data_IF_057491779342
#
_entry.id   IF_057491779342
#
_cell.length_a   1.000
_cell.length_b   1.000
_cell.length_c   1.000
_cell.angle_alpha   90.00
_cell.angle_beta   90.00
_cell.angle_gamma   90.00
#
_symmetry.space_group_name_H-M   'P 1'
#
loop_
_entity.id
_entity.type
_entity.pdbx_description
1 polymer ?
#
# COMPACT_ATOMS: atom_id res chain seq x y z
N UNK A 1 -27.71 36.40 -6.98
CA UNK A 1 -27.26 35.49 -5.76
C UNK A 1 -26.53 34.62 -6.20
N UNK A 2 -27.20 33.28 -6.61
CA UNK A 2 -26.43 32.33 -7.02
C UNK A 2 -25.15 32.60 -7.72
N UNK A 3 -25.21 33.13 -8.99
CA UNK A 3 -23.86 33.61 -9.76
C UNK A 3 -22.82 34.28 -8.76
N UNK A 4 -23.30 34.98 -7.66
CA UNK A 4 -22.95 35.88 -6.81
C UNK A 4 -21.93 35.00 -5.77
N UNK A 5 -22.26 33.85 -5.27
CA UNK A 5 -22.02 32.90 -4.75
C UNK A 5 -20.98 32.01 -5.18
N UNK A 6 -20.95 31.56 -6.22
CA UNK A 6 -20.41 31.03 -7.32
C UNK A 6 -18.72 31.89 -7.71
N UNK A 7 -18.88 33.20 -8.13
CA UNK A 7 -17.83 34.26 -8.04
C UNK A 7 -17.04 34.21 -6.88
N UNK A 8 -17.61 34.79 -5.63
CA UNK A 8 -17.06 34.71 -4.08
C UNK A 8 -16.03 32.78 -3.83
N UNK A 9 -17.07 31.96 -4.10
CA UNK A 9 -16.82 30.35 -3.83
C UNK A 9 -15.02 30.47 -4.55
N UNK A 10 -15.10 30.67 -5.82
CA UNK A 10 -13.86 30.83 -7.22
C UNK A 10 -12.86 31.63 -6.56
N UNK A 11 -13.05 32.69 -6.08
CA UNK A 11 -12.00 33.74 -5.75
C UNK A 11 -11.33 33.20 -4.45
N UNK A 12 -12.51 32.46 -3.12
CA UNK A 12 -11.73 31.80 -2.34
C UNK A 12 -10.97 30.66 -2.42
N UNK A 13 -10.99 30.00 -3.63
CA UNK A 13 -11.03 28.50 -3.78
C UNK A 13 -11.97 27.61 -3.49
N UNK A 14 -12.74 27.31 -3.21
CA UNK A 14 -14.12 26.71 -2.31
C UNK A 14 -14.74 25.92 -3.91
N UNK A 15 -13.93 24.68 -4.11
CA UNK A 15 -14.66 24.09 -5.21
C UNK A 15 -15.39 23.61 -5.26
N UNK A 16 -16.11 23.12 -3.66
CA UNK A 16 -17.00 22.33 -3.79
C UNK A 16 -18.66 22.87 -3.39
N UNK A 17 -18.28 23.73 -2.22
CA UNK A 17 -19.51 25.03 -2.34
C UNK A 17 -20.27 25.81 -3.33
N UNK A 18 -19.52 25.90 -4.01
CA UNK A 18 -19.87 26.49 -5.32
C UNK A 18 -20.82 25.49 -6.24
N UNK A 19 -21.11 23.97 -6.08
CA UNK A 19 -21.56 23.49 -7.01
C UNK A 19 -22.58 22.52 -5.83
N UNK A 20 -22.39 22.57 -4.37
CA UNK A 20 -23.16 21.59 -3.12
C UNK A 20 -23.56 21.92 -2.26
N UNK A 21 -24.32 23.61 -2.68
CA UNK A 21 -24.40 24.22 -1.35
C UNK A 21 -25.68 23.76 -0.82
N UNK A 22 -26.27 23.34 -1.27
CA UNK A 22 -27.81 22.92 -2.02
C UNK A 22 -28.22 21.56 -1.21
N UNK A 23 -27.20 20.89 -1.10
CA UNK A 23 -27.23 19.37 -0.44
C UNK A 23 -27.66 19.56 0.91
N UNK A 24 -27.21 21.08 1.52
CA UNK A 24 -26.98 21.11 3.03
C UNK A 24 -28.39 21.73 3.24
N UNK A 25 -28.86 20.79 4.14
CA UNK A 25 -30.37 21.60 4.86
C UNK A 25 -29.98 22.87 5.95
N UNK A 26 -30.97 23.79 5.68
CA UNK A 26 -30.65 24.94 6.15
C UNK A 26 -32.02 24.96 7.39
N UNK A 27 -31.24 24.91 8.57
CA UNK A 27 -32.16 25.13 9.98
C UNK A 27 -31.90 26.07 10.81
N UNK A 28 -30.23 26.46 10.41
CA UNK A 28 -29.97 27.89 11.42
C UNK A 28 -28.66 28.70 10.36
N UNK A 29 -28.76 29.97 10.70
CA UNK A 29 -27.28 30.64 9.88
C UNK A 29 -25.66 29.68 10.71
N UNK A 30 -26.15 29.50 11.41
CA UNK A 30 -24.59 29.09 12.15
C UNK A 30 -24.44 27.51 11.84
N UNK A 31 -25.68 26.54 12.11
CA UNK A 31 -25.68 25.21 11.13
C UNK A 31 -25.23 25.10 10.11
N UNK A 32 -26.03 26.36 9.20
CA UNK A 32 -25.83 26.01 7.75
C UNK A 32 -24.57 26.49 7.11
N UNK A 33 -23.89 27.63 8.20
CA UNK A 33 -22.18 28.13 7.65
C UNK A 33 -21.28 26.70 8.48
N UNK A 34 -21.68 26.02 9.30
CA UNK A 34 -20.93 25.12 9.60
C UNK A 34 -20.45 24.07 8.76
N UNK A 35 -21.88 23.56 8.22
CA UNK A 35 -21.86 22.15 7.88
C UNK A 35 -21.62 22.43 6.02
N UNK A 36 -21.98 23.52 5.29
CA UNK A 36 -21.40 23.84 4.17
C UNK A 36 -19.81 24.18 4.30
N UNK A 37 -19.38 24.54 5.21
CA UNK A 37 -17.83 24.77 5.65
C UNK A 37 -16.99 23.18 5.35
N UNK A 38 -18.23 22.07 6.33
CA UNK A 38 -17.74 20.80 6.71
C UNK A 38 -17.73 20.10 5.15
N UNK A 39 -19.01 20.27 4.37
CA UNK A 39 -18.78 19.91 3.33
C UNK A 39 -17.80 19.96 2.41
N UNK A 40 -17.21 21.47 2.02
CA UNK A 40 -15.91 21.63 1.23
C UNK A 40 -14.99 20.84 2.15
N UNK A 41 -14.39 21.01 3.33
CA UNK A 41 -13.59 19.96 4.12
C UNK A 41 -13.52 18.69 3.61
N UNK A 42 -14.52 18.35 3.25
CA UNK A 42 -14.86 16.47 3.55
C UNK A 42 -14.26 16.34 2.17
N UNK A 43 -15.25 17.07 1.13
CA UNK A 43 -14.71 16.89 -0.37
C UNK A 43 -13.40 17.35 -0.68
N UNK A 44 -12.61 17.75 -0.03
CA UNK A 44 -11.61 18.41 -0.59
C UNK A 44 -10.29 17.24 -0.01
N UNK A 45 -10.79 16.49 1.51
CA UNK A 45 -10.00 15.48 1.79
C UNK A 45 -10.16 14.21 1.00
N UNK A 46 -11.17 14.11 0.84
CA UNK A 46 -11.67 12.76 -0.33
C UNK A 46 -11.26 12.85 -1.95
N UNK A 47 -11.09 13.95 -2.53
CA UNK A 47 -10.54 14.50 -4.01
C UNK A 47 -8.69 14.16 -3.90
N UNK A 48 -8.19 14.79 -2.02
CA UNK A 48 -6.86 14.73 -1.69
C UNK A 48 -6.30 13.00 -1.43
N UNK A 49 -7.27 12.34 -1.17
CA UNK A 49 -6.94 10.52 -0.77
C UNK A 49 -7.45 10.04 -1.94
N UNK A 50 -8.22 10.48 -3.02
CA UNK A 50 -8.29 9.76 -4.60
C UNK A 50 -7.10 9.80 -5.11
N UNK A 51 -6.24 10.86 -5.06
CA UNK A 51 -5.18 11.70 -6.23
C UNK A 51 -4.18 10.54 -5.19
N UNK A 52 -3.71 10.70 -3.92
CA UNK A 52 -2.59 10.05 -3.60
C UNK A 52 -3.08 8.17 -3.64
N UNK A 53 -4.45 7.58 -3.94
CA UNK A 53 -4.49 6.27 -3.86
C UNK A 53 -3.67 5.62 -5.39
N UNK A 54 -4.50 7.12 -6.30
CA UNK A 54 -4.29 6.95 -7.56
C UNK A 54 -3.40 6.68 -8.49
N UNK A 55 -1.94 7.86 -6.98
CA UNK A 55 -0.22 8.24 -7.58
C UNK A 55 0.10 7.33 -6.68
N UNK A 56 -0.03 6.25 -6.25
CA UNK A 56 0.12 5.08 -5.41
C UNK A 56 0.44 3.88 -6.57
N UNK A 57 -0.24 3.76 -7.76
CA UNK A 57 0.01 3.05 -8.41
C UNK A 57 -0.58 1.11 -8.13
N UNK A 58 -1.44 1.32 -7.35
CA UNK A 58 -2.01 -0.47 -6.80
C UNK A 58 -2.27 -0.97 -7.77
N UNK A 59 -1.88 -2.41 -7.70
CA UNK A 59 -2.37 -3.33 -8.94
C UNK A 59 -3.57 -3.69 -8.93
N UNK A 60 -4.44 -3.88 -7.66
CA UNK A 60 -5.88 -4.26 -7.14
C UNK A 60 -6.13 -3.35 -5.86
N UNK A 61 -7.21 -2.76 -5.85
CA UNK A 61 -7.70 -1.72 -4.83
C UNK A 61 -8.22 -3.05 -3.89
N UNK A 62 -7.72 -2.70 -2.73
CA UNK A 62 -8.21 -4.12 -1.73
C UNK A 62 -7.95 -3.17 -0.07
N UNK A 63 -9.00 -3.39 0.78
CA UNK A 63 -9.38 -2.36 1.45
C UNK A 63 -8.93 -3.21 3.07
N UNK A 64 -8.69 -2.50 3.81
CA UNK A 64 -8.36 -3.33 5.43
C UNK A 64 -9.85 -3.94 6.65
N UNK A 65 -11.02 -3.63 5.84
CA UNK A 65 -12.11 -3.91 5.91
C UNK A 65 -12.84 -5.09 5.43
N UNK A 66 -11.84 -5.08 4.56
CA UNK A 66 -12.85 -6.51 3.47
C UNK A 66 -11.52 -7.90 3.86
N UNK A 67 -10.17 -7.29 4.54
CA UNK A 67 -9.30 -8.46 5.39
C UNK A 67 -9.92 -9.46 6.59
N UNK A 68 -9.54 -10.55 5.83
CA UNK A 68 -10.08 -11.90 6.53
C UNK A 68 -8.45 -12.12 7.69
N UNK A 69 -8.34 -12.59 8.90
CA UNK A 69 -7.53 -12.24 9.55
C UNK A 69 -7.38 -13.56 9.71
N UNK A 70 -6.40 -14.61 9.94
CA UNK A 70 -6.03 -16.06 9.90
C UNK A 70 -5.26 -15.71 11.20
N UNK A 71 -5.72 -17.04 12.09
CA UNK A 71 -4.74 -17.76 13.05
C UNK A 71 -3.28 -17.86 12.46
N UNK A 72 -2.98 -18.15 11.46
CA UNK A 72 -1.91 -18.60 10.60
C UNK A 72 -1.09 -17.52 10.26
N UNK A 73 -1.32 -15.94 10.26
CA UNK A 73 -0.38 -15.29 10.93
C UNK A 73 0.28 -14.87 11.92
N UNK A 74 2.11 -15.52 11.86
CA UNK A 74 2.57 -15.59 13.13
C UNK A 74 3.01 -13.92 13.46
N UNK A 75 2.77 -13.48 14.30
CA UNK A 75 2.81 -12.11 14.77
C UNK A 75 4.52 -12.16 15.70
N UNK A 76 5.66 -10.87 15.84
CA UNK A 76 6.45 -10.68 16.98
C UNK A 76 5.66 -10.17 18.02
N UNK A 77 6.62 -10.33 19.09
CA UNK A 77 5.83 -10.35 19.86
C UNK A 77 5.76 -8.62 20.26
N UNK A 78 6.65 -7.61 19.53
CA UNK A 78 6.90 -6.51 19.67
C UNK A 78 6.08 -5.24 18.91
N UNK A 79 4.74 -6.25 17.97
CA UNK A 79 4.02 -5.58 17.13
C UNK A 79 2.39 -6.08 17.41
N UNK A 80 1.68 -5.03 17.59
CA UNK A 80 0.36 -5.19 17.67
C UNK A 80 -0.26 -4.93 16.55
N UNK A 81 -1.51 -6.13 16.54
CA UNK A 81 -2.19 -6.09 14.96
C UNK A 81 -2.93 -4.42 15.12
N UNK A 82 -3.30 -3.49 16.17
CA UNK A 82 -3.29 -2.50 16.01
C UNK A 82 -2.51 -1.20 15.53
N UNK A 83 -1.56 -1.57 16.45
CA UNK A 83 -0.67 -0.83 16.17
C UNK A 83 -0.14 -0.84 14.20
N UNK A 84 0.10 -1.82 14.11
CA UNK A 84 -0.02 -1.98 12.40
C UNK A 84 -1.20 -1.40 11.77
N UNK A 85 -2.44 -1.42 12.06
CA UNK A 85 -3.40 -0.87 11.40
C UNK A 85 -3.29 0.52 11.03
N UNK A 86 -3.30 0.97 12.81
CA UNK A 86 -3.07 2.88 12.91
C UNK A 86 -1.89 3.25 12.32
N UNK A 87 -0.97 2.08 11.73
CA UNK A 87 0.05 2.69 10.71
C UNK A 87 1.54 3.72 11.34
N UNK A 88 1.46 3.46 12.67
CA UNK A 88 2.32 3.73 13.36
C UNK A 88 3.78 3.50 13.83
N UNK A 89 3.96 2.64 12.85
CA UNK A 89 5.21 2.20 12.26
C UNK A 89 5.52 3.48 11.11
N UNK A 90 4.75 4.29 10.29
CA UNK A 90 5.16 5.24 9.64
C UNK A 90 5.73 6.52 10.02
N UNK A 91 5.70 6.56 11.63
CA UNK A 91 5.93 7.37 12.24
C UNK A 91 7.93 7.40 12.31
N UNK A 92 7.88 6.14 13.18
CA UNK A 92 8.99 5.51 13.50
C UNK A 92 9.71 5.20 12.59
N UNK A 93 9.79 5.53 11.15
CA UNK A 93 10.33 4.73 10.25
C UNK A 93 10.66 3.61 9.90
N UNK A 94 9.94 2.75 10.75
CA UNK A 94 10.10 0.67 10.65
C UNK A 94 9.37 0.21 9.29
N UNK A 95 9.72 -0.77 9.22
CA UNK A 95 9.55 -1.62 7.42
C UNK A 95 8.31 -2.81 8.37
N UNK A 96 7.61 -3.21 7.65
CA UNK A 96 6.66 -4.48 7.50
C UNK A 96 7.52 -5.15 6.60
N UNK A 97 7.32 -6.43 6.70
CA UNK A 97 8.30 -7.62 6.09
C UNK A 97 6.66 -8.88 6.55
N UNK A 98 6.44 -8.78 5.25
CA UNK A 98 5.23 -10.07 5.21
C UNK A 98 5.91 -10.88 4.45
N UNK A 99 6.13 -12.51 5.50
CA UNK A 99 7.04 -13.60 4.59
C UNK A 99 5.99 -14.83 4.68
N UNK A 100 5.76 -15.61 3.45
CA UNK A 100 5.21 -17.05 3.57
C UNK A 100 4.80 -17.63 2.40
N UNK A 101 3.38 -18.43 2.54
CA UNK A 101 3.43 -19.18 1.12
C UNK A 101 2.53 -18.39 0.21
N UNK A 102 2.33 -18.17 -1.29
CA UNK A 102 1.36 -18.27 -1.80
C UNK A 102 0.55 -18.07 -1.40
N UNK A 103 -0.48 -17.09 -1.72
CA UNK A 103 -1.73 -17.04 -1.56
C UNK A 103 -2.55 -16.50 -0.26
N UNK A 104 -1.77 -16.40 0.67
CA UNK A 104 -1.77 -15.86 2.45
C UNK A 104 -2.28 -14.83 2.41
N UNK A 105 -2.85 -14.28 1.31
CA UNK A 105 -2.86 -12.40 1.75
C UNK A 105 -1.78 -11.43 1.71
N UNK A 106 -0.76 -11.77 2.15
CA UNK A 106 0.45 -10.51 2.23
C UNK A 106 -0.04 -9.50 1.35
N UNK A 107 -0.10 -10.06 0.12
CA UNK A 107 -0.58 -8.33 -0.56
C UNK A 107 -1.19 -8.10 -0.79
N UNK A 108 -2.32 -7.86 0.09
CA UNK A 108 -3.50 -7.96 0.47
C UNK A 108 -3.35 -6.99 1.19
N UNK A 109 -2.84 -7.45 2.66
CA UNK A 109 -2.74 -6.84 3.41
C UNK A 109 -1.34 -5.77 3.49
N UNK A 110 -0.21 -5.94 2.53
CA UNK A 110 0.39 -4.53 2.28
C UNK A 110 -0.16 -3.53 1.33
N UNK A 111 -1.36 -3.84 0.57
CA UNK A 111 -2.40 -3.14 -0.29
C UNK A 111 -2.83 -1.89 0.55
N UNK A 112 -3.86 -2.98 1.24
CA UNK A 112 -4.91 -2.34 2.39
C UNK A 112 -3.97 -1.52 3.67
N UNK A 113 -3.09 -1.67 3.91
CA UNK A 113 -2.11 -0.73 4.87
C UNK A 113 -2.11 0.68 3.77
N UNK A 114 -1.41 0.27 2.43
CA UNK A 114 -0.76 1.15 1.85
C UNK A 114 -1.79 2.35 1.33
N UNK A 115 -3.33 1.47 1.09
CA UNK A 115 -4.52 2.51 0.97
C UNK A 115 -5.04 3.11 2.21
N UNK A 116 -5.12 2.42 3.25
CA UNK A 116 -5.49 3.30 4.66
C UNK A 116 -4.14 4.20 4.90
N UNK A 117 -2.83 4.44 4.39
CA UNK A 117 -1.54 5.58 4.49
C UNK A 117 -2.21 6.51 3.54
N UNK A 118 -3.04 5.88 2.59
CA UNK A 118 -3.35 7.53 1.68
C UNK A 118 -4.59 8.16 2.18
N UNK A 119 -5.60 7.38 2.25
CA UNK A 119 -6.38 7.92 3.63
C UNK A 119 -5.89 8.75 4.70
N UNK A 120 -4.75 8.32 5.16
CA UNK A 120 -4.73 9.47 6.12
C UNK A 120 -3.40 10.29 5.46
N UNK A 121 -3.25 10.70 4.33
CA UNK A 121 -2.86 11.76 3.57
C UNK A 121 -1.27 11.39 3.54
N UNK A 122 -0.91 10.13 3.94
CA UNK A 122 0.82 9.81 3.44
C UNK A 122 0.93 9.74 1.85
N UNK A 123 1.90 10.06 1.10
CA UNK A 123 2.22 9.08 0.05
C UNK A 123 2.79 8.38 -0.01
N UNK A 124 2.19 7.59 -0.92
CA UNK A 124 2.44 5.61 -0.98
C UNK A 124 3.11 5.69 -2.62
N UNK A 125 4.16 4.42 -2.78
CA UNK A 125 4.53 4.01 -3.85
C UNK A 125 4.35 2.66 -3.60
N UNK A 126 3.56 1.89 -4.77
CA UNK A 126 3.48 0.43 -4.97
C UNK A 126 3.76 -0.57 -5.98
N UNK A 127 5.04 -1.22 -5.77
CA UNK A 127 5.76 -1.87 -6.90
C UNK A 127 5.46 -3.12 -6.77
N UNK A 128 5.55 -3.81 -7.79
CA UNK A 128 6.49 -5.54 -7.93
C UNK A 128 7.60 -5.04 -8.40
N UNK A 129 8.43 -6.18 -7.58
CA UNK A 129 9.63 -6.04 -7.24
C UNK A 129 10.10 -6.21 -9.36
N UNK A 130 9.90 -7.13 -9.13
CA UNK A 130 10.73 -7.01 -10.61
C UNK A 130 9.86 -6.25 -11.94
N UNK A 131 8.63 -5.86 -11.84
CA UNK A 131 8.55 -4.71 -12.52
C UNK A 131 9.30 -2.96 -12.53
N UNK A 132 9.35 -3.01 -10.93
CA UNK A 132 10.41 -1.74 -10.54
C UNK A 132 11.88 -2.33 -11.27
N UNK A 133 12.68 -3.67 -10.76
CA UNK A 133 13.65 -3.59 -11.34
C UNK A 133 14.43 -3.35 -12.88
N UNK A 134 12.94 -3.76 -13.69
CA UNK A 134 12.71 -3.67 -15.17
C UNK A 134 13.22 -1.79 -15.47
N UNK A 135 12.22 -1.06 -14.58
CA UNK A 135 11.82 0.28 -14.57
C UNK A 135 13.27 1.15 -14.27
N UNK A 136 14.11 0.68 -12.97
CA UNK A 136 14.91 0.91 -13.17
C UNK A 136 16.32 0.81 -13.82
N UNK A 137 16.34 -0.29 -14.68
CA UNK A 137 17.08 -0.54 -16.06
C UNK A 137 17.29 -0.07 -17.00
N UNK A 138 15.80 -0.15 -17.86
CA UNK A 138 15.33 0.89 -18.43
C UNK A 138 15.37 2.43 -18.08
N UNK A 139 15.31 2.83 -17.00
CA UNK A 139 15.59 4.51 -16.60
C UNK A 139 16.97 5.06 -16.66
N UNK A 140 17.90 3.87 -16.10
CA UNK A 140 19.44 3.83 -16.57
C UNK A 140 19.86 3.90 -17.89
N UNK A 141 19.55 2.78 -18.41
CA UNK A 141 19.72 2.98 -20.12
C UNK A 141 19.32 4.19 -20.61
N UNK A 142 18.01 5.18 -20.53
CA UNK A 142 17.79 6.30 -21.03
C UNK A 142 18.41 7.57 -20.46
N UNK A 143 18.96 7.49 -19.36
CA UNK A 143 19.89 8.51 -18.84
C UNK A 143 18.46 9.14 -17.60
N UNK A 144 17.31 8.32 -17.52
CA UNK A 144 15.98 9.17 -16.56
C UNK A 144 16.38 8.38 -15.28
N UNK A 145 17.00 7.88 -14.55
CA UNK A 145 16.77 7.28 -13.32
C UNK A 145 16.61 8.74 -12.36
N UNK A 146 17.25 9.27 -12.57
CA UNK A 146 16.83 10.24 -11.64
C UNK A 146 16.18 10.70 -11.44
N UNK A 147 15.12 11.39 -12.39
CA UNK A 147 13.31 10.80 -12.22
C UNK A 147 12.56 10.00 -11.58
N UNK A 148 12.96 8.95 -11.83
CA UNK A 148 12.23 7.67 -11.33
C UNK A 148 12.61 7.29 -9.77
N UNK A 149 13.82 8.00 -9.44
CA UNK A 149 14.27 7.98 -7.98
C UNK A 149 13.47 9.11 -7.06
N UNK A 150 13.57 10.44 -7.71
CA UNK A 150 12.81 11.24 -7.21
C UNK A 150 11.60 11.16 -6.92
N UNK A 151 10.77 10.28 -7.97
CA UNK A 151 9.10 10.37 -7.79
C UNK A 151 8.97 8.93 -6.87
N UNK A 152 10.10 8.20 -6.39
CA UNK A 152 10.36 7.12 -4.95
C UNK A 152 10.94 8.14 -4.03
N UNK A 153 10.84 9.23 -3.87
CA UNK A 153 11.84 10.03 -2.72
C UNK A 153 10.66 10.75 -2.19
N UNK A 154 9.67 11.24 -3.07
CA UNK A 154 8.49 11.84 -2.55
C UNK A 154 7.32 10.85 -1.61
N UNK A 155 7.54 9.78 -1.85
CA UNK A 155 6.85 9.01 -0.74
C UNK A 155 7.48 8.79 0.22
N UNK A 156 6.40 8.57 1.53
CA UNK A 156 6.58 8.74 2.91
C UNK A 156 6.74 7.02 2.95
N UNK A 157 6.28 6.09 2.23
CA UNK A 157 5.83 4.40 2.17
C UNK A 157 6.40 3.85 1.29
N UNK A 158 6.88 3.10 0.92
CA UNK A 158 7.51 2.55 -0.12
C UNK A 158 6.96 0.87 -0.43
N UNK A 159 6.03 0.34 -1.20
CA UNK A 159 5.82 -1.08 -1.20
C UNK A 159 6.31 -1.66 -2.30
N UNK A 160 7.20 -2.94 -1.99
CA UNK A 160 7.30 -3.52 -2.57
C UNK A 160 7.03 -5.05 -2.71
N UNK A 161 5.79 -5.17 -3.26
CA UNK A 161 5.14 -6.93 -3.76
C UNK A 161 6.38 -7.86 -5.02
N UNK A 162 6.04 -8.89 -4.29
CA UNK A 162 6.32 -10.26 -4.74
C UNK A 162 8.11 -10.29 -5.15
N UNK A 163 8.47 -9.56 -3.61
CA UNK A 163 9.91 -10.43 -3.94
C UNK A 163 10.38 -11.70 -3.66
N UNK A 164 10.85 -12.30 -4.47
CA UNK A 164 11.31 -13.60 -4.32
C UNK A 164 11.04 -15.21 -5.59
N UNK A 165 10.54 -14.09 -6.60
CA UNK A 165 9.85 -15.01 -7.35
C UNK A 165 10.70 -15.33 -8.93
N UNK A 166 11.61 -14.64 -9.56
CA UNK A 166 12.19 -14.63 -10.23
C UNK A 166 14.22 -13.65 -9.54
N UNK A 167 15.39 -14.45 -10.21
CA UNK A 167 17.03 -13.62 -9.80
C UNK A 167 16.47 -12.33 -10.70
N UNK A 168 17.19 -12.19 -10.69
CA UNK A 168 17.62 -10.37 -11.17
C UNK A 168 19.22 -10.65 -11.64
N UNK A 169 19.21 -9.81 -12.65
CA UNK A 169 20.72 -9.35 -12.95
C UNK A 169 21.41 -8.40 -12.34
N UNK A 170 22.72 -9.01 -12.30
CA UNK A 170 23.68 -7.92 -11.24
C UNK A 170 23.36 -6.72 -11.19
N UNK A 171 23.20 -5.81 -12.74
CA UNK A 171 23.04 -4.52 -12.25
C UNK A 171 21.64 -3.96 -11.85
N UNK A 172 20.48 -5.17 -11.87
CA UNK A 172 19.10 -4.64 -11.16
C UNK A 172 19.34 -4.79 -9.97
N UNK A 173 19.72 -5.97 -9.41
CA UNK A 173 20.40 -6.37 -8.13
C UNK A 173 20.93 -4.74 -7.21
N UNK A 174 22.04 -4.82 -8.13
CA UNK A 174 22.55 -2.83 -7.38
C UNK A 174 21.18 -2.18 -7.63
N UNK A 175 20.62 -1.71 -8.10
CA UNK A 175 19.71 -0.89 -8.51
C UNK A 175 19.16 -0.85 -7.64
N UNK A 176 18.05 -1.99 -7.52
CA UNK A 176 17.05 -2.37 -6.50
C UNK A 176 17.67 -2.03 -4.50
N UNK A 177 18.72 -2.47 -4.71
CA UNK A 177 19.63 -2.28 -3.36
C UNK A 177 19.69 -0.51 -2.85
N UNK A 178 20.38 0.06 -3.95
CA UNK A 178 20.46 1.39 -3.63
C UNK A 178 19.39 1.84 -3.60
N UNK A 179 18.04 1.60 -3.97
CA UNK A 179 16.82 2.41 -3.66
C UNK A 179 16.20 1.91 -2.16
N UNK A 180 16.18 0.53 -1.73
CA UNK A 180 16.06 0.00 -0.47
C UNK A 180 17.32 0.86 0.67
N UNK A 181 18.53 1.04 0.27
CA UNK A 181 19.20 1.28 0.97
C UNK A 181 18.50 2.94 1.16
N UNK A 182 18.27 3.71 0.05
CA UNK A 182 17.74 5.21 0.41
C UNK A 182 16.92 5.42 1.34
N UNK A 183 16.04 4.27 1.34
CA UNK A 183 14.80 4.61 2.46
C UNK A 183 15.16 4.24 3.55
N UNK A 184 16.33 3.37 4.03
CA UNK A 184 17.09 3.21 5.25
C UNK A 184 16.81 4.19 6.38
N UNK A 185 15.58 4.43 7.73
CA UNK A 185 15.85 5.08 8.78
C UNK A 185 15.43 6.30 7.80
N UNK A 186 14.66 6.55 6.95
CA UNK A 186 13.85 7.90 5.48
C UNK A 186 12.73 7.30 5.46
N UNK A 187 12.50 6.48 5.14
CA UNK A 187 10.96 5.64 4.98
C UNK A 187 10.88 4.72 5.43
N UNK A 188 9.53 4.70 5.65
CA UNK A 188 8.82 2.86 5.71
C UNK A 188 8.64 2.31 4.43
N UNK A 189 9.22 0.36 4.81
CA UNK A 189 9.19 -0.26 3.62
C UNK A 189 8.56 -1.28 4.14
N UNK A 190 7.20 -1.79 3.16
CA UNK A 190 6.27 -2.78 2.86
C UNK A 190 7.17 -3.92 2.05
N UNK A 191 7.57 -5.04 2.52
CA UNK A 191 7.69 -6.29 1.64
C UNK A 191 7.09 -7.48 1.71
N UNK A 192 6.72 -8.17 0.45
CA UNK A 192 5.99 -8.92 0.39
C UNK A 192 6.90 -9.80 -0.02
N UNK A 193 7.12 -11.31 0.47
CA UNK A 193 8.06 -12.28 0.08
C UNK A 193 7.38 -13.61 0.51
N UNK A 194 7.43 -14.76 -0.88
CA UNK A 194 7.28 -15.89 -0.57
C UNK A 194 8.58 -16.40 -0.18
N UNK A 195 9.87 -16.45 -0.31
CA UNK A 195 11.17 -16.85 0.03
C UNK A 195 11.52 -16.29 1.51
N UNK A 196 12.00 -17.21 2.47
CA UNK A 196 12.49 -16.94 3.72
C UNK A 196 13.82 -15.64 3.47
N UNK A 197 14.26 -14.80 4.48
CA UNK A 197 15.71 -14.75 4.32
C UNK A 197 17.17 -15.07 3.79
N UNK A 198 17.15 -16.27 4.01
CA UNK A 198 18.01 -17.01 3.79
C UNK A 198 17.97 -17.60 2.27
N UNK A 199 17.36 -17.62 1.28
CA UNK A 199 17.16 -17.70 0.12
C UNK A 199 16.58 -16.40 -0.81
N UNK A 200 16.77 -15.31 -0.25
CA UNK A 200 16.88 -13.70 -0.91
C UNK A 200 18.35 -14.19 -1.93
N UNK A 201 19.66 -14.73 -1.38
CA UNK A 201 20.26 -14.40 -2.03
C UNK A 201 20.30 -15.25 -2.99
N UNK A 202 19.24 -15.83 -3.96
CA UNK A 202 18.57 -16.73 -4.58
C UNK A 202 18.63 -15.58 -6.24
N UNK A 203 17.61 -14.13 -5.21
CA UNK A 203 16.85 -13.67 -6.07
C UNK A 203 18.42 -12.21 -6.35
N UNK A 204 19.01 -11.61 -5.06
CA UNK A 204 19.67 -10.96 -6.12
C UNK A 204 21.51 -11.76 -6.73
N UNK A 205 21.87 -12.77 -6.17
CA UNK A 205 23.09 -13.45 -6.44
C UNK A 205 24.43 -13.03 -6.18
N UNK A 206 24.31 -11.73 -5.03
CA UNK A 206 25.59 -11.86 -4.20
C UNK A 206 25.14 -11.97 -3.10
N UNK A 207 26.20 -12.93 -2.02
CA UNK A 207 25.82 -13.01 -1.12
C UNK A 207 25.96 -11.75 -0.04
N UNK A 208 26.59 -10.74 -0.14
CA UNK A 208 27.12 -9.76 0.80
C UNK A 208 26.34 -8.56 0.16
N UNK A 209 25.89 -8.14 -0.91
CA UNK A 209 24.90 -7.19 -0.96
C UNK A 209 23.66 -7.65 -0.40
N UNK A 210 23.27 -9.46 -0.19
CA UNK A 210 21.90 -9.61 0.07
C UNK A 210 21.95 -9.46 1.41
N UNK A 211 23.56 -10.01 2.08
CA UNK A 211 23.13 -9.98 3.68
C UNK A 211 23.32 -8.65 4.23
N UNK A 212 23.65 -7.46 3.10
CA UNK A 212 23.32 -5.90 3.80
C UNK A 212 22.05 -5.56 3.87
N UNK A 213 21.79 -5.56 2.63
CA UNK A 213 20.23 -5.47 2.14
C UNK A 213 19.05 -6.01 3.38
N UNK A 214 19.21 -7.29 3.62
CA UNK A 214 18.33 -7.94 4.50
C UNK A 214 18.62 -7.25 6.19
N UNK A 215 20.02 -6.89 6.22
CA UNK A 215 20.12 -6.44 7.79
C UNK A 215 19.81 -5.05 7.96
N UNK A 216 19.62 -4.05 7.12
CA UNK A 216 18.88 -2.78 6.67
C UNK A 216 17.07 -2.72 6.69
N UNK A 217 16.67 -3.93 5.78
CA UNK A 217 15.18 -3.91 6.44
C UNK A 217 14.95 -4.46 7.80
N UNK A 218 15.74 -5.59 8.12
CA UNK A 218 15.08 -6.12 9.44
C UNK A 218 15.64 -5.46 10.73
N UNK A 219 17.08 -4.39 11.12
CA UNK A 219 16.74 -4.13 12.07
C UNK A 219 16.03 -2.92 12.42
N UNK A 220 15.02 -2.40 11.77
CA UNK A 220 13.69 -1.77 12.32
C UNK A 220 12.93 -2.45 12.08
N UNK A 221 11.87 -3.42 11.81
CA UNK A 221 10.99 -4.20 11.21
C UNK A 221 10.02 -4.99 12.25
N UNK A 222 8.59 -4.63 11.55
CA UNK A 222 7.55 -5.78 12.17
C UNK A 222 7.48 -7.03 10.82
N UNK A 223 7.76 -8.29 11.60
CA UNK A 223 8.08 -9.53 10.83
C UNK A 223 6.63 -9.79 10.64
N UNK A 224 5.65 -10.63 10.01
CA UNK A 224 4.86 -10.99 9.50
C UNK A 224 4.63 -12.13 9.36
N UNK A 225 5.10 -13.86 9.83
CA UNK A 225 4.81 -15.15 8.98
C UNK A 225 3.56 -15.39 8.75
N UNK A 226 3.16 -15.60 7.71
CA UNK A 226 1.93 -16.26 6.92
C UNK A 226 2.25 -17.61 6.95
N UNK A 227 1.71 -18.44 7.59
CA UNK A 227 1.59 -20.05 7.20
C UNK A 227 0.19 -20.50 6.86
N UNK A 228 -0.24 -21.73 6.45
CA UNK A 228 -1.57 -22.01 5.96
C UNK A 228 -1.78 -22.00 4.46
N UNK A 229 -3.19 -22.59 4.27
CA UNK A 229 -3.51 -22.74 2.83
C UNK A 229 -3.68 -21.61 2.16
N UNK A 230 -3.77 -21.29 0.91
CA UNK A 230 -3.98 -20.37 -0.13
C UNK A 230 -5.74 -20.03 -0.11
N UNK A 231 -5.61 -19.24 0.09
CA UNK A 231 -7.04 -18.39 0.03
C UNK A 231 -7.54 -18.46 -1.65
N UNK A 232 -7.02 -18.41 -2.52
CA UNK A 232 -7.34 -18.52 -3.88
C UNK A 232 -7.58 -19.88 -3.94
N UNK A 233 -6.76 -21.13 -3.44
CA UNK A 233 -6.91 -22.39 -4.01
C UNK A 233 -8.38 -22.70 -3.55
N UNK A 234 -8.61 -22.34 -2.23
CA UNK A 234 -9.99 -22.64 -0.98
C UNK A 234 -10.73 -21.90 -1.75
N UNK A 235 -11.01 -20.60 -1.91
CA UNK A 235 -12.04 -19.57 -3.25
C UNK A 235 -12.53 -20.62 -4.07
N UNK A 236 -10.95 -21.60 -5.28
CA UNK A 236 -11.92 -22.05 -5.94
C UNK A 236 -12.07 -23.36 -5.84
N UNK A 237 -12.30 -24.38 -5.00
CA UNK A 237 -11.94 -25.60 -4.71
C UNK A 237 -14.20 -25.03 -4.01
N UNK A 238 -14.03 -24.31 -3.45
CA UNK A 238 -15.37 -23.77 -2.98
C UNK A 238 -16.23 -23.36 -4.16
N UNK A 239 -15.61 -23.20 -5.16
CA UNK A 239 -16.94 -22.31 -6.11
C UNK A 239 -17.26 -23.74 -6.96
N UNK A 240 -16.22 -24.88 -7.17
CA UNK A 240 -16.31 -25.96 -7.38
C UNK A 240 -17.62 -27.60 -7.12
N UNK A 241 -18.02 -26.76 -5.26
CA UNK A 241 -18.84 -27.88 -5.10
C UNK A 241 -20.05 -27.34 -5.82
N UNK A 242 -20.88 -28.72 -6.22
CA UNK A 242 -22.08 -28.49 -6.68
C UNK A 242 -23.38 -28.18 -5.36
N UNK A 243 -24.02 -27.59 -5.69
CA UNK A 243 -25.62 -27.77 -4.92
C UNK A 243 -25.96 -29.18 -4.97
N UNK A 244 -25.86 -29.80 -3.50
CA UNK A 244 -26.23 -30.69 -2.83
C UNK A 244 -28.36 -30.84 -3.50
N UNK A 245 -28.47 -31.34 -4.71
CA UNK A 245 -29.54 -31.69 -5.31
C UNK A 245 -30.32 -32.54 -4.31
N UNK A 246 -31.90 -32.07 -3.49
CA UNK A 246 -32.10 -32.94 -2.89
C UNK A 246 -32.47 -34.24 -3.30
N UNK A 247 -32.12 -35.60 -3.17
CA UNK A 247 -32.52 -36.83 -3.29
C UNK A 247 -33.33 -37.74 -2.65
N UNK A 248 -34.38 -37.61 -2.76
CA UNK A 248 -35.66 -38.46 -2.57
C UNK A 248 -35.42 -39.12 -1.44
N UNK A 249 -36.27 -39.71 -0.45
CA UNK A 249 -36.45 -40.20 0.84
C UNK A 249 -37.52 -41.54 -0.29
N UNK A 250 -37.02 -42.79 -0.58
CA UNK A 250 -37.86 -43.81 -0.61
C UNK A 250 -39.66 -44.35 -0.58
#
# INVERSE_FOLDING_TARGET
MRAEVKEICKALHLAYIADRFEEVMFETKEQFLRDVLALELSCRQQAKQARLIKKAKFRELKWLKDYEWSDHIHWPTTTSKKELCDLRFLERKQNVLLLGSPGTGKTHLATALGIQACQQGHEVRFFRVADLVAQLEEALKNGTLGRLKRSIDACELLILDELGYVPFQKQGSELLFHIIADCYERKSVIVTSNLEFGQWNRVFGDNRLTAALVDRLVHHAHILAFTGESYRLRNALSAIQPSSSPGLEP
#
